data_IF_920714791846
#
_entry.id   IF_920714791846
#
_cell.length_a   1.000
_cell.length_b   1.000
_cell.length_c   1.000
_cell.angle_alpha   90.00
_cell.angle_beta   90.00
_cell.angle_gamma   90.00
#
_symmetry.space_group_name_H-M   'P 1'
#
loop_
_entity.id
_entity.type
_entity.pdbx_description
1 polymer ?
#
# COMPACT_ATOMS: atom_id res chain seq x y z
N UNK A 1 -5.46 28.30 -20.53
CA UNK A 1 -4.92 29.32 -21.06
C UNK A 1 -4.70 30.44 -20.35
N UNK A 2 -5.86 30.40 -18.88
CA UNK A 2 -5.57 31.87 -18.42
C UNK A 2 -4.97 31.89 -17.20
N UNK A 3 -4.40 30.93 -16.72
CA UNK A 3 -2.88 31.09 -15.69
C UNK A 3 -1.64 31.51 -16.28
N UNK A 4 -1.13 30.98 -17.59
CA UNK A 4 -0.26 32.27 -18.02
C UNK A 4 -0.47 33.16 -18.29
N UNK A 5 -1.09 33.67 -19.16
CA UNK A 5 -1.90 34.86 -18.85
C UNK A 5 -1.43 35.92 -17.64
N UNK A 6 -1.90 35.30 -16.30
CA UNK A 6 -1.99 36.03 -15.19
C UNK A 6 -0.78 35.96 -14.53
N UNK A 7 0.26 34.78 -14.45
CA UNK A 7 1.70 34.73 -14.39
C UNK A 7 2.60 35.79 -14.81
N UNK A 8 2.74 35.66 -16.39
CA UNK A 8 3.40 37.07 -16.92
C UNK A 8 2.83 38.42 -16.33
N UNK A 9 1.40 38.87 -16.36
CA UNK A 9 1.10 39.95 -16.18
C UNK A 9 1.92 40.58 -14.59
N UNK A 10 1.62 39.77 -13.67
CA UNK A 10 2.24 39.80 -12.20
C UNK A 10 3.93 39.59 -12.64
N UNK A 11 4.62 39.06 -13.07
CA UNK A 11 6.08 39.16 -13.68
C UNK A 11 6.15 40.50 -13.39
N UNK A 12 5.55 40.95 -14.79
CA UNK A 12 5.73 42.20 -15.27
C UNK A 12 5.12 43.56 -14.66
N UNK A 13 4.29 43.26 -13.61
CA UNK A 13 4.05 44.17 -12.57
C UNK A 13 5.42 44.37 -12.04
N UNK A 14 5.71 43.26 -10.84
CA UNK A 14 6.21 43.32 -10.28
C UNK A 14 8.04 43.64 -10.58
N UNK A 15 8.56 43.34 -11.96
CA UNK A 15 9.78 44.26 -12.61
C UNK A 15 9.60 45.34 -12.22
N UNK A 16 8.12 46.11 -13.02
CA UNK A 16 8.01 47.08 -13.52
C UNK A 16 8.09 47.93 -12.24
N UNK A 17 7.53 47.71 -10.98
CA UNK A 17 7.37 48.28 -9.86
C UNK A 17 8.74 48.20 -9.03
N UNK A 18 9.71 47.16 -9.26
CA UNK A 18 11.37 46.72 -8.75
C UNK A 18 12.15 48.08 -9.53
N UNK A 19 11.73 48.27 -11.33
CA UNK A 19 12.66 49.23 -11.72
C UNK A 19 12.32 50.80 -11.36
N UNK A 20 10.89 50.89 -11.00
CA UNK A 20 10.40 52.31 -10.62
C UNK A 20 11.06 52.31 -9.23
N UNK A 21 11.12 51.57 -8.41
CA UNK A 21 11.69 51.87 -7.18
C UNK A 21 13.37 52.25 -6.51
N UNK A 22 13.90 51.50 -8.12
CA UNK A 22 15.11 51.51 -7.45
C UNK A 22 15.98 52.36 -8.58
N UNK A 23 15.08 53.44 -9.62
CA UNK A 23 15.14 54.73 -10.38
C UNK A 23 14.87 55.83 -9.33
N UNK A 24 13.92 55.70 -8.51
CA UNK A 24 13.37 56.68 -7.40
C UNK A 24 14.76 56.86 -6.60
N UNK A 25 14.96 55.45 -5.79
CA UNK A 25 16.53 55.33 -5.38
C UNK A 25 17.73 56.05 -5.67
N UNK A 26 17.43 55.83 -7.21
CA UNK A 26 18.79 56.47 -7.46
C UNK A 26 18.97 57.69 -7.46
N UNK A 27 17.98 58.53 -8.48
CA UNK A 27 17.33 59.85 -8.14
C UNK A 27 17.81 60.33 -6.41
N UNK A 28 16.85 59.91 -5.57
CA UNK A 28 17.19 60.27 -4.36
C UNK A 28 18.49 60.42 -3.61
N UNK A 29 19.28 59.27 -4.11
CA UNK A 29 20.78 59.64 -3.37
C UNK A 29 21.40 60.41 -4.33
N UNK A 30 21.43 60.66 -5.82
CA UNK A 30 21.78 61.69 -6.55
C UNK A 30 21.95 62.77 -5.85
N UNK A 31 20.36 63.49 -5.92
CA UNK A 31 20.04 64.94 -5.37
C UNK A 31 21.19 64.95 -3.87
N UNK A 32 20.81 63.62 -2.71
CA UNK A 32 21.40 63.93 -1.58
C UNK A 32 23.36 64.01 -1.58
N UNK A 33 23.48 63.32 -2.38
CA UNK A 33 25.07 63.65 -2.53
C UNK A 33 25.19 64.97 -3.79
N UNK A 34 24.38 65.40 -4.28
CA UNK A 34 24.70 66.93 -4.76
C UNK A 34 24.70 68.31 -4.20
N UNK A 35 23.75 67.74 -3.00
CA UNK A 35 23.52 68.87 -2.08
C UNK A 35 24.42 68.63 -1.50
N UNK A 36 25.16 67.29 -0.48
CA UNK A 36 25.73 67.76 0.09
C UNK A 36 27.21 68.09 -0.50
N UNK A 37 27.57 67.74 -1.29
CA UNK A 37 28.40 68.68 -2.15
C UNK A 37 28.50 69.99 -1.99
N UNK A 38 27.68 70.44 -2.43
CA UNK A 38 27.24 71.89 -2.46
C UNK A 38 27.71 72.13 -0.95
N UNK A 39 27.30 71.63 -0.05
CA UNK A 39 27.21 72.57 1.26
C UNK A 39 28.30 72.43 1.82
N UNK A 40 29.47 71.30 1.57
CA UNK A 40 30.49 70.95 1.95
C UNK A 40 31.41 71.85 1.52
N UNK A 41 31.36 72.54 -0.46
CA UNK A 41 31.98 73.48 -1.02
C UNK A 41 31.48 74.88 -0.21
N UNK A 42 30.13 75.16 -0.20
CA UNK A 42 29.51 76.35 0.64
C UNK A 42 30.45 77.06 1.91
N UNK A 43 30.60 75.89 2.65
CA UNK A 43 30.94 76.07 4.13
C UNK A 43 32.16 76.51 3.70
N UNK A 44 33.34 75.71 2.84
CA UNK A 44 34.82 75.48 2.24
C UNK A 44 34.53 77.39 2.10
N UNK A 45 34.11 78.03 1.02
CA UNK A 45 34.20 79.10 0.50
C UNK A 45 33.91 80.00 1.68
N UNK A 46 33.20 80.22 2.54
CA UNK A 46 32.39 81.27 3.64
C UNK A 46 33.90 81.01 4.26
N UNK A 47 34.35 79.87 4.57
CA UNK A 47 35.47 79.78 5.78
C UNK A 47 36.65 80.49 5.57
N UNK A 48 36.77 80.32 3.94
CA UNK A 48 38.17 81.03 3.37
C UNK A 48 38.17 82.65 3.29
N UNK A 49 36.21 83.30 3.02
CA UNK A 49 36.19 84.09 3.37
C UNK A 49 36.15 85.24 4.51
N UNK A 50 35.86 84.13 5.42
CA UNK A 50 35.52 85.17 6.85
C UNK A 50 37.38 85.01 7.42
N UNK A 51 38.41 84.05 7.14
CA UNK A 51 39.71 84.13 7.92
C UNK A 51 40.35 84.56 7.12
N UNK A 52 40.26 85.05 5.91
CA UNK A 52 41.29 85.79 4.88
C UNK A 52 42.57 85.01 5.16
N UNK A 53 42.75 83.86 4.68
CA UNK A 53 43.39 83.13 4.83
C UNK A 53 44.42 83.36 3.61
N UNK A 54 45.65 83.74 3.52
CA UNK A 54 46.30 83.89 1.89
C UNK A 54 47.81 82.94 2.42
N UNK A 55 47.89 82.41 3.48
CA UNK A 55 49.14 81.34 3.59
C UNK A 55 48.66 79.71 3.56
N UNK A 56 49.41 78.83 3.55
CA UNK A 56 48.83 77.67 3.10
C UNK A 56 48.53 77.11 4.38
N UNK A 57 49.73 76.86 5.14
CA UNK A 57 49.99 76.68 6.86
C UNK A 57 48.75 76.61 7.54
N UNK A 58 48.28 78.05 7.58
CA UNK A 58 47.19 79.05 7.92
C UNK A 58 45.92 78.12 7.79
N UNK A 59 45.56 77.93 6.64
CA UNK A 59 44.69 77.24 5.86
C UNK A 59 44.89 75.88 6.23
N UNK A 60 45.35 75.18 6.12
CA UNK A 60 45.50 73.39 6.38
C UNK A 60 45.45 73.49 8.40
N UNK A 61 45.58 74.21 8.82
CA UNK A 61 45.19 74.62 10.20
C UNK A 61 43.78 74.75 10.78
N UNK A 62 42.50 75.70 10.28
CA UNK A 62 41.68 76.21 10.22
C UNK A 62 40.62 74.79 9.44
N UNK A 63 41.29 74.42 8.89
CA UNK A 63 40.54 73.60 7.78
C UNK A 63 40.96 72.04 9.29
N UNK A 64 41.29 71.68 9.37
CA UNK A 64 41.55 70.61 10.52
C UNK A 64 40.56 70.94 11.67
N UNK A 65 40.86 72.07 12.18
CA UNK A 65 40.03 72.67 13.35
C UNK A 65 38.74 72.82 13.17
N UNK A 66 38.12 73.62 11.98
CA UNK A 66 36.69 73.60 11.45
C UNK A 66 35.97 72.45 10.87
N UNK A 67 36.35 71.11 10.86
CA UNK A 67 36.41 69.62 10.54
C UNK A 67 34.76 69.55 10.15
N UNK A 68 34.72 69.53 11.41
CA UNK A 68 32.89 69.04 12.11
C UNK A 68 32.01 70.49 12.11
N UNK A 69 32.55 71.44 12.00
CA UNK A 69 31.65 72.34 11.43
C UNK A 69 31.09 72.80 10.35
N UNK A 70 32.36 72.43 9.27
CA UNK A 70 31.62 72.49 8.14
C UNK A 70 30.95 71.69 7.60
N UNK A 71 31.13 70.34 8.05
CA UNK A 71 30.15 69.24 7.63
C UNK A 71 28.90 68.86 8.55
N UNK A 72 28.60 69.66 9.91
CA UNK A 72 27.20 69.70 10.14
C UNK A 72 27.04 71.10 10.22
N UNK A 73 27.23 72.04 9.33
CA UNK A 73 26.64 73.28 9.53
C UNK A 73 25.70 73.81 7.84
N UNK A 74 24.65 74.29 8.06
CA UNK A 74 23.46 74.00 6.96
C UNK A 74 24.11 75.86 6.36
N UNK A 75 25.00 75.78 5.54
CA UNK A 75 25.49 76.74 4.77
C UNK A 75 25.48 76.63 3.40
N UNK A 76 24.43 76.24 2.82
CA UNK A 76 23.97 76.05 1.63
C UNK A 76 23.80 77.66 0.85
N UNK A 77 23.05 78.60 2.17
CA UNK A 77 22.79 80.13 1.55
C UNK A 77 24.05 80.98 0.85
N UNK A 78 25.68 80.72 1.24
CA UNK A 78 26.31 81.47 0.91
C UNK A 78 26.53 81.80 -0.71
N UNK A 79 26.93 80.24 -1.54
CA UNK A 79 26.91 80.14 -2.76
C UNK A 79 25.33 80.70 -3.35
N UNK A 80 24.25 80.26 -3.20
CA UNK A 80 22.93 80.63 -3.04
C UNK A 80 22.92 82.31 -3.58
N UNK A 81 23.50 83.05 -2.26
CA UNK A 81 23.52 84.56 -2.56
C UNK A 81 24.31 84.80 -3.85
N UNK A 82 25.07 84.09 -4.51
CA UNK A 82 26.37 84.26 -5.60
C UNK A 82 25.21 83.51 -6.85
N UNK A 83 24.42 83.34 -6.63
CA UNK A 83 23.31 82.55 -8.04
C UNK A 83 23.74 81.00 -8.09
N UNK A 84 24.28 80.63 -7.63
CA UNK A 84 24.45 79.11 -7.37
C UNK A 84 23.80 78.20 -7.12
N UNK A 85 22.81 77.71 -7.65
CA UNK A 85 22.31 75.87 -7.35
C UNK A 85 22.97 75.12 -7.21
N UNK A 86 22.46 74.09 -6.53
CA UNK A 86 23.22 72.50 -6.16
C UNK A 86 23.45 71.97 -7.36
N UNK A 87 22.03 71.83 -8.31
CA UNK A 87 22.34 71.51 -9.75
C UNK A 87 23.38 71.59 -10.89
N UNK A 88 24.10 73.08 -10.34
CA UNK A 88 25.10 73.48 -11.35
C UNK A 88 26.43 72.60 -11.37
N UNK A 89 26.34 72.31 -9.63
CA UNK A 89 27.28 71.40 -9.35
C UNK A 89 27.40 70.21 -9.78
N UNK A 90 26.33 69.29 -10.17
CA UNK A 90 25.21 68.38 -10.63
C UNK A 90 26.40 67.99 -11.77
N UNK A 91 27.71 68.05 -12.31
CA UNK A 91 28.52 67.68 -13.54
C UNK A 91 27.96 66.39 -13.97
N UNK A 92 28.64 66.23 -15.41
CA UNK A 92 28.32 65.06 -16.40
C UNK A 92 28.25 63.50 -15.82
N UNK A 93 28.60 63.48 -14.48
CA UNK A 93 29.06 62.17 -13.94
C UNK A 93 27.73 61.42 -13.45
N UNK A 94 26.61 62.17 -13.32
CA UNK A 94 25.06 61.93 -12.96
C UNK A 94 24.48 60.80 -14.11
N UNK A 95 25.42 61.42 -15.52
CA UNK A 95 24.62 60.27 -16.42
C UNK A 95 25.63 58.69 -16.68
N UNK A 96 26.88 58.63 -16.16
CA UNK A 96 27.90 57.25 -16.25
C UNK A 96 26.60 56.86 -14.90
N UNK A 97 26.14 57.05 -14.11
CA UNK A 97 25.57 56.60 -12.58
C UNK A 97 24.23 56.25 -12.81
N UNK A 98 23.70 56.79 -13.47
CA UNK A 98 22.22 56.32 -14.19
C UNK A 98 22.62 54.89 -15.27
N UNK A 99 23.23 55.11 -16.08
CA UNK A 99 23.91 53.90 -17.12
C UNK A 99 24.91 52.59 -15.91
N UNK A 100 25.01 52.58 -14.85
CA UNK A 100 25.45 51.93 -14.16
C UNK A 100 24.12 51.57 -13.25
N UNK A 101 23.34 52.03 -12.65
CA UNK A 101 22.44 51.79 -12.27
C UNK A 101 21.09 51.11 -13.09
N UNK A 102 21.34 51.42 -14.72
CA UNK A 102 20.68 50.43 -15.43
C UNK A 102 21.20 49.28 -15.88
N UNK A 103 22.44 49.26 -16.01
CA UNK A 103 22.94 47.75 -15.84
C UNK A 103 22.94 46.62 -15.35
N UNK A 104 23.04 47.49 -13.78
CA UNK A 104 22.62 46.23 -12.47
C UNK A 104 21.65 46.02 -12.58
N UNK A 105 20.33 46.63 -13.18
CA UNK A 105 19.10 46.40 -12.90
C UNK A 105 18.75 45.45 -13.90
N UNK A 106 18.98 45.63 -15.47
CA UNK A 106 18.95 44.71 -16.30
C UNK A 106 19.91 43.34 -16.23
N UNK A 107 20.80 43.56 -15.51
CA UNK A 107 21.48 42.12 -15.21
C UNK A 107 20.72 41.21 -13.95
N UNK A 108 20.20 42.30 -13.64
CA UNK A 108 19.37 41.70 -12.12
C UNK A 108 18.05 40.88 -12.82
N UNK A 109 17.61 41.75 -13.77
CA UNK A 109 16.45 41.16 -14.72
C UNK A 109 16.83 39.59 -15.17
N UNK A 110 17.97 39.55 -16.02
CA UNK A 110 17.96 38.78 -16.91
C UNK A 110 18.35 37.45 -16.10
N UNK A 111 19.44 37.23 -14.88
CA UNK A 111 19.83 36.32 -13.51
C UNK A 111 17.86 35.90 -13.16
N UNK A 112 17.36 36.77 -12.74
CA UNK A 112 16.14 36.33 -12.35
C UNK A 112 14.53 36.14 -12.70
N UNK A 113 15.18 36.27 -14.89
CA UNK A 113 14.08 35.73 -15.71
C UNK A 113 15.13 34.38 -16.28
N UNK A 114 15.79 33.82 -16.09
CA UNK A 114 16.86 32.97 -16.54
C UNK A 114 16.55 31.71 -15.35
N UNK A 115 16.58 32.03 -14.18
CA UNK A 115 16.35 31.72 -12.98
C UNK A 115 14.61 30.59 -12.95
N UNK A 116 13.80 31.75 -13.20
CA UNK A 116 12.28 31.88 -13.38
C UNK A 116 11.93 30.90 -14.65
N UNK A 117 12.53 30.97 -15.69
CA UNK A 117 12.52 29.72 -16.55
C UNK A 117 12.94 28.30 -16.82
N UNK A 118 14.23 28.44 -15.68
CA UNK A 118 14.89 27.37 -15.30
C UNK A 118 13.43 26.98 -14.37
N UNK A 119 12.99 27.19 -13.48
CA UNK A 119 12.06 26.46 -12.82
C UNK A 119 11.32 26.16 -12.90
N UNK A 120 10.34 27.41 -13.90
CA UNK A 120 8.92 26.47 -14.47
C UNK A 120 9.08 24.88 -15.62
N UNK A 121 10.54 25.44 -16.33
CA UNK A 121 10.92 24.36 -17.13
C UNK A 121 10.94 22.67 -16.43
N UNK A 122 11.38 22.97 -15.20
CA UNK A 122 11.79 21.81 -14.10
C UNK A 122 10.45 21.53 -13.59
N UNK A 123 9.42 22.23 -13.41
CA UNK A 123 8.32 21.94 -12.94
C UNK A 123 7.54 21.53 -13.93
N UNK A 124 7.12 21.82 -14.97
CA UNK A 124 6.40 21.33 -16.13
C UNK A 124 7.09 19.67 -16.56
N UNK A 125 8.66 19.75 -16.25
CA UNK A 125 8.84 17.88 -16.72
C UNK A 125 8.96 16.82 -15.72
N UNK A 126 8.46 17.30 -14.21
CA UNK A 126 7.79 16.48 -13.22
C UNK A 126 6.55 16.26 -13.23
N UNK A 127 5.04 17.37 -13.67
CA UNK A 127 4.40 17.12 -14.29
C UNK A 127 3.79 16.34 -15.11
N UNK A 128 4.81 16.48 -16.24
CA UNK A 128 4.58 15.70 -17.72
C UNK A 128 5.31 13.85 -17.08
N UNK A 129 6.53 14.07 -16.79
CA UNK A 129 6.91 12.60 -15.68
C UNK A 129 5.72 11.77 -14.77
N UNK A 130 4.95 12.56 -14.09
CA UNK A 130 3.71 11.82 -13.45
C UNK A 130 2.44 11.59 -14.35
N UNK A 131 2.18 12.54 -15.76
CA UNK A 131 1.14 12.53 -16.20
C UNK A 131 1.71 10.83 -16.85
N UNK A 132 2.57 11.09 -17.46
CA UNK A 132 3.00 9.49 -18.40
C UNK A 132 2.67 8.76 -17.17
N UNK A 133 3.45 8.56 -16.32
CA UNK A 133 3.25 7.51 -14.98
C UNK A 133 1.95 6.73 -15.08
N UNK A 134 0.76 7.58 -14.94
CA UNK A 134 -0.52 7.39 -14.76
C UNK A 134 -0.88 6.79 -16.06
N UNK A 135 -0.30 7.85 -17.17
CA UNK A 135 -1.35 6.91 -18.51
C UNK A 135 -1.04 5.70 -18.70
N UNK A 136 0.31 5.37 -18.56
CA UNK A 136 0.97 3.58 -18.30
C UNK A 136 0.30 3.24 -17.42
N UNK A 137 0.14 3.57 -16.36
CA UNK A 137 -0.63 2.61 -15.34
C UNK A 137 -2.13 2.52 -15.63
N UNK A 138 -2.39 3.54 -16.31
CA UNK A 138 -3.97 3.22 -17.16
C UNK A 138 -4.29 2.31 -18.26
N UNK A 139 -3.04 1.93 -19.05
CA UNK A 139 -3.13 1.11 -19.70
C UNK A 139 -2.46 0.05 -19.55
N UNK A 140 -2.37 -0.12 -18.51
CA UNK A 140 -1.84 -1.87 -17.59
C UNK A 140 -0.45 -1.72 -17.54
N UNK A 141 0.53 -0.84 -18.13
CA UNK A 141 1.90 -1.16 -17.99
C UNK A 141 2.48 -1.14 -16.53
N UNK A 142 3.49 -1.79 -16.05
CA UNK A 142 4.23 -1.45 -14.54
C UNK A 142 4.95 -0.44 -14.89
N UNK A 143 4.76 0.43 -14.48
CA UNK A 143 5.64 2.36 -14.82
C UNK A 143 6.36 2.08 -13.88
N UNK A 144 7.87 2.40 -13.17
CA UNK A 144 8.80 2.79 -12.65
C UNK A 144 8.72 4.51 -12.44
N UNK A 145 7.97 4.83 -11.53
CA UNK A 145 8.48 6.31 -10.77
C UNK A 145 9.59 6.38 -9.97
N UNK A 146 10.34 7.10 -11.18
CA UNK A 146 12.25 7.37 -10.58
C UNK A 146 12.02 8.47 -9.51
N UNK A 147 12.45 7.64 -8.48
CA UNK A 147 12.95 8.77 -6.93
C UNK A 147 12.73 9.95 -7.15
N UNK A 148 11.76 10.91 -7.30
CA UNK A 148 11.58 11.91 -7.03
C UNK A 148 12.62 12.66 -5.79
N UNK A 149 13.55 13.79 -5.75
CA UNK A 149 14.02 14.53 -4.47
C UNK A 149 13.55 14.99 -4.24
N UNK A 150 13.66 14.93 -2.51
CA UNK A 150 13.02 15.49 -1.55
C UNK A 150 12.36 17.45 -1.80
N UNK A 151 10.89 16.98 -1.42
CA UNK A 151 10.58 18.10 -2.09
C UNK A 151 8.33 17.90 -2.03
N UNK A 152 7.83 19.10 -1.59
CA UNK A 152 6.34 19.04 -1.82
C UNK A 152 5.68 17.81 -2.90
N UNK A 153 6.28 17.73 -4.10
CA UNK A 153 5.62 16.80 -4.58
C UNK A 153 6.35 15.25 -4.48
N UNK A 154 7.33 14.91 -3.43
CA UNK A 154 7.57 13.46 -3.22
C UNK A 154 6.38 13.29 -2.14
N UNK A 155 5.94 13.98 -1.43
CA UNK A 155 4.70 13.31 -0.87
C UNK A 155 3.65 12.68 -1.53
N UNK A 156 3.57 13.45 -2.70
CA UNK A 156 2.37 13.86 -4.19
C UNK A 156 2.74 12.33 -4.53
N UNK A 157 3.99 11.74 -4.90
CA UNK A 157 4.37 10.90 -5.49
C UNK A 157 3.82 9.55 -4.96
N UNK A 158 4.58 10.17 -3.54
CA UNK A 158 4.43 8.86 -2.93
C UNK A 158 3.45 7.92 -2.24
N UNK A 159 2.17 8.98 -2.12
CA UNK A 159 0.68 8.68 -2.07
C UNK A 159 0.04 8.14 -3.19
N UNK A 160 0.66 8.67 -4.48
CA UNK A 160 -0.08 8.15 -5.84
C UNK A 160 0.50 6.72 -6.15
N UNK A 161 1.63 6.43 -5.63
CA UNK A 161 2.34 5.12 -5.73
C UNK A 161 1.60 4.28 -5.10
N UNK A 162 1.89 4.70 -3.74
CA UNK A 162 1.00 3.52 -2.77
C UNK A 162 -0.85 3.14 -3.28
N UNK A 163 -1.55 4.38 -3.76
CA UNK A 163 -2.48 4.21 -4.13
C UNK A 163 -2.52 2.92 -5.72
N UNK A 164 -1.94 3.41 -6.24
CA UNK A 164 -1.62 2.44 -7.28
C UNK A 164 -1.31 0.98 -7.15
N UNK A 165 -0.30 0.80 -6.04
CA UNK A 165 -0.14 -0.50 -5.46
C UNK A 165 -1.21 -1.30 -5.29
N UNK A 166 -1.91 -0.20 -4.33
CA UNK A 166 -3.04 -1.01 -3.33
C UNK A 166 -3.84 -1.44 -4.46
N UNK A 167 -4.13 -0.51 -5.83
CA UNK A 167 -5.06 -0.73 -6.64
C UNK A 167 -4.81 -2.18 -7.46
N UNK A 168 -3.63 -2.25 -7.70
CA UNK A 168 -2.70 -3.15 -8.50
C UNK A 168 -3.32 -4.61 -7.48
N UNK A 169 -3.07 -4.62 -6.85
CA UNK A 169 -3.19 -5.69 -5.31
C UNK A 169 -4.43 -5.96 -5.21
N UNK A 170 -5.21 -5.09 -5.31
CA UNK A 170 -6.90 -5.27 -4.94
C UNK A 170 -7.43 -6.13 -6.09
N UNK A 171 -6.84 -5.18 -7.50
CA UNK A 171 -7.38 -5.94 -8.44
C UNK A 171 -6.88 -7.34 -9.18
N UNK A 172 -5.75 -7.59 -8.49
CA UNK A 172 -4.98 -9.21 -9.14
C UNK A 172 -5.74 -9.93 -8.10
N UNK A 173 -6.09 -9.31 -6.44
CA UNK A 173 -6.54 -10.70 -5.71
C UNK A 173 -8.05 -10.15 -5.91
N UNK A 174 -9.38 -9.62 -7.05
CA UNK A 174 -10.36 -9.33 -7.33
C UNK A 174 -10.27 -10.77 -8.77
N UNK A 175 -9.18 -10.74 -9.42
CA UNK A 175 -9.41 -11.20 -10.85
C UNK A 175 -8.56 -12.90 -10.29
N UNK A 176 -8.45 -13.20 -9.34
CA UNK A 176 -8.04 -14.08 -8.12
C UNK A 176 -9.26 -15.19 -8.25
N UNK A 177 -9.95 -14.06 -6.94
CA UNK A 177 -11.15 -14.61 -6.54
C UNK A 177 -12.43 -15.09 -7.64
N UNK A 178 -12.46 -14.13 -9.18
CA UNK A 178 -13.32 -14.44 -9.90
C UNK A 178 -12.64 -15.89 -11.03
N UNK A 179 -11.57 -15.83 -11.23
CA UNK A 179 -10.95 -17.32 -11.48
C UNK A 179 -11.38 -18.23 -10.82
N UNK A 180 -11.53 -18.30 -9.49
CA UNK A 180 -11.71 -19.56 -8.58
C UNK A 180 -13.04 -19.81 -8.44
N UNK A 181 -14.01 -18.74 -8.38
CA UNK A 181 -15.50 -18.12 -8.31
C UNK A 181 -15.71 -19.76 -10.00
N UNK A 182 -15.30 -19.09 -11.37
CA UNK A 182 -16.09 -19.84 -12.10
C UNK A 182 -15.24 -21.40 -12.22
N UNK A 183 -14.24 -21.71 -11.84
CA UNK A 183 -13.56 -23.00 -11.08
C UNK A 183 -14.50 -23.68 -10.49
N UNK A 184 -15.42 -23.20 -9.35
CA UNK A 184 -15.91 -23.69 -8.37
C UNK A 184 -17.40 -23.84 -9.18
N UNK A 185 -17.50 -23.25 -9.93
CA UNK A 185 -18.79 -23.28 -10.25
C UNK A 185 -19.07 -24.26 -11.65
N UNK A 186 -17.44 -24.23 -12.36
CA UNK A 186 -17.75 -25.42 -12.99
C UNK A 186 -17.29 -26.71 -12.30
N UNK A 187 -16.94 -26.82 -11.33
CA UNK A 187 -16.59 -27.99 -10.73
C UNK A 187 -17.88 -29.06 -9.74
N UNK A 188 -18.68 -27.60 -9.75
CA UNK A 188 -20.18 -28.18 -8.83
C UNK A 188 -21.49 -28.31 -10.02
N UNK A 189 -21.18 -27.92 -11.30
CA UNK A 189 -21.82 -28.44 -12.56
C UNK A 189 -21.44 -29.75 -12.93
N UNK A 190 -20.29 -29.91 -12.99
CA UNK A 190 -19.96 -31.56 -13.14
C UNK A 190 -20.08 -32.70 -11.77
N UNK A 191 -20.07 -31.99 -10.85
CA UNK A 191 -20.59 -33.46 -9.57
C UNK A 191 -22.11 -33.40 -9.54
N UNK A 192 -22.55 -32.24 -9.92
CA UNK A 192 -24.44 -32.54 -10.19
C UNK A 192 -24.45 -33.20 -11.26
N UNK A 193 -23.87 -32.67 -12.72
CA UNK A 193 -24.31 -33.66 -13.78
C UNK A 193 -23.95 -35.05 -14.05
N UNK A 194 -23.34 -35.68 -13.02
CA UNK A 194 -22.76 -37.08 -12.67
C UNK A 194 -23.81 -37.90 -12.19
N UNK A 195 -24.43 -37.65 -10.65
CA UNK A 195 -25.01 -38.51 -10.23
C UNK A 195 -26.96 -38.14 -10.98
N UNK A 196 -27.29 -36.90 -11.43
CA UNK A 196 -28.60 -36.70 -12.28
C UNK A 196 -28.63 -37.99 -13.37
N UNK A 197 -27.36 -37.95 -14.12
CA UNK A 197 -27.16 -38.87 -15.38
C UNK A 197 -27.43 -40.25 -14.85
N UNK A 198 -26.61 -40.80 -13.76
CA UNK A 198 -26.70 -41.82 -13.50
C UNK A 198 -28.42 -41.84 -12.93
N UNK A 199 -29.47 -41.01 -12.09
CA UNK A 199 -30.24 -41.56 -11.43
C UNK A 199 -31.63 -41.57 -12.49
N UNK A 200 -31.24 -40.36 -14.12
CA UNK A 200 -32.31 -40.80 -15.19
C UNK A 200 -32.02 -42.16 -15.58
N UNK A 201 -31.00 -42.62 -16.38
CA UNK A 201 -30.30 -44.18 -16.00
C UNK A 201 -30.76 -44.66 -16.03
N UNK A 202 -30.80 -45.01 -14.73
CA UNK A 202 -31.34 -45.87 -13.45
C UNK A 202 -33.02 -45.74 -13.50
N UNK A 203 -33.27 -44.93 -13.45
CA UNK A 203 -34.68 -44.78 -13.79
C UNK A 203 -35.26 -44.82 -15.14
N UNK A 204 -35.19 -44.88 -16.23
CA UNK A 204 -35.24 -45.56 -17.43
C UNK A 204 -35.18 -47.40 -17.48
N UNK A 205 -33.99 -47.81 -16.97
CA UNK A 205 -33.77 -49.06 -16.87
C UNK A 205 -34.85 -50.11 -15.60
N UNK A 206 -35.63 -49.04 -14.73
CA UNK A 206 -36.86 -49.76 -14.19
C UNK A 206 -37.80 -49.71 -14.39
N UNK A 207 -38.01 -48.71 -15.58
CA UNK A 207 -39.29 -48.77 -16.38
C UNK A 207 -39.47 -49.98 -17.67
N UNK A 208 -38.08 -50.40 -17.73
CA UNK A 208 -38.21 -51.12 -18.71
C UNK A 208 -37.61 -52.67 -18.25
N UNK A 209 -37.08 -52.87 -17.23
CA UNK A 209 -36.85 -54.45 -16.64
C UNK A 209 -37.81 -54.56 -14.93
N UNK A 210 -37.97 -53.78 -14.76
CA UNK A 210 -38.99 -53.83 -13.08
C UNK A 210 -37.89 -54.56 -11.98
N UNK A 211 -37.01 -54.07 -12.06
CA UNK A 211 -35.32 -54.24 -11.38
C UNK A 211 -35.14 -53.45 -10.00
N UNK A 212 -35.74 -53.90 -8.71
CA UNK A 212 -35.47 -53.34 -7.49
C UNK A 212 -33.97 -52.66 -6.99
N UNK A 213 -32.49 -53.49 -7.85
CA UNK A 213 -31.52 -53.25 -8.20
C UNK A 213 -31.34 -51.71 -8.08
N UNK A 214 -31.96 -51.22 -9.46
CA UNK A 214 -31.71 -49.82 -9.63
C UNK A 214 -32.35 -48.52 -9.03
N UNK A 215 -33.42 -49.13 -8.33
CA UNK A 215 -33.95 -48.31 -7.04
C UNK A 215 -33.26 -47.78 -5.94
N UNK A 216 -31.84 -48.66 -5.77
CA UNK A 216 -30.99 -48.59 -4.85
C UNK A 216 -30.08 -47.90 -5.07
N UNK A 217 -29.72 -47.74 -6.38
CA UNK A 217 -28.70 -46.82 -7.03
C UNK A 217 -29.13 -45.45 -7.24
N UNK A 218 -30.78 -45.45 -7.39
CA UNK A 218 -31.25 -43.80 -7.47
C UNK A 218 -30.94 -43.68 -5.67
N UNK A 219 -31.23 -44.14 -4.41
CA UNK A 219 -31.32 -44.13 -3.80
C UNK A 219 -29.68 -43.32 -3.12
N UNK A 220 -28.61 -44.17 -3.59
CA UNK A 220 -27.69 -43.90 -3.41
C UNK A 220 -27.23 -42.44 -4.17
N UNK A 221 -27.88 -42.45 -5.30
CA UNK A 221 -27.22 -41.06 -6.19
C UNK A 221 -28.07 -39.75 -5.45
N UNK A 222 -28.99 -39.71 -5.06
CA UNK A 222 -29.68 -38.96 -4.00
C UNK A 222 -29.20 -38.42 -2.69
N UNK A 223 -29.03 -39.63 -2.01
CA UNK A 223 -27.96 -39.23 -0.86
C UNK A 223 -26.90 -38.48 -0.69
N UNK A 224 -26.03 -38.50 -2.24
CA UNK A 224 -24.78 -38.15 -2.34
C UNK A 224 -25.10 -37.20 -3.09
N UNK A 225 -26.39 -36.28 -3.80
CA UNK A 225 -26.45 -34.98 -3.97
C UNK A 225 -27.01 -34.26 -2.72
N UNK A 226 -27.67 -34.76 -2.06
CA UNK A 226 -28.00 -34.15 -0.53
C UNK A 226 -26.42 -33.62 0.10
N UNK A 227 -26.11 -34.76 0.34
CA UNK A 227 -24.66 -34.26 1.04
C UNK A 227 -23.61 -32.82 0.12
N UNK A 228 -23.49 -32.95 -1.05
CA UNK A 228 -23.04 -32.34 -1.56
C UNK A 228 -23.69 -30.87 -1.53
N UNK A 229 -25.44 -30.76 -1.37
CA UNK A 229 -26.25 -29.53 -1.05
C UNK A 229 -25.47 -28.94 0.17
N UNK A 230 -25.54 -29.93 1.35
CA UNK A 230 -25.71 -29.68 2.66
C UNK A 230 -23.72 -28.96 2.75
N UNK A 231 -22.56 -29.69 1.67
CA UNK A 231 -20.96 -29.04 1.76
C UNK A 231 -21.56 -27.80 1.50
N UNK A 232 -21.77 -27.62 0.50
CA UNK A 232 -21.98 -26.07 -0.94
C UNK A 232 -22.53 -25.46 0.38
N UNK A 233 -23.67 -25.30 1.20
CA UNK A 233 -24.42 -24.63 2.06
C UNK A 233 -23.10 -24.08 2.97
N UNK A 234 -22.64 -24.99 3.61
CA UNK A 234 -21.62 -24.89 5.07
C UNK A 234 -20.48 -23.86 4.30
N UNK A 235 -20.24 -24.23 3.20
CA UNK A 235 -18.94 -23.35 2.66
C UNK A 235 -19.56 -22.25 2.19
N UNK A 236 -20.62 -21.89 1.85
CA UNK A 236 -21.16 -20.21 1.42
C UNK A 236 -20.96 -19.94 2.96
N UNK A 237 -21.52 -20.40 3.90
CA UNK A 237 -21.83 -19.79 5.18
C UNK A 237 -20.51 -19.80 5.74
N UNK A 238 -19.21 -20.45 5.69
CA UNK A 238 -17.68 -19.79 5.79
C UNK A 238 -17.50 -18.74 5.10
N UNK A 239 -17.87 -18.58 3.75
CA UNK A 239 -17.48 -17.84 2.80
C UNK A 239 -17.98 -16.20 2.33
N UNK A 240 -19.39 -16.40 3.77
CA UNK A 240 -19.71 -15.06 3.46
C UNK A 240 -19.79 -14.21 5.00
N UNK A 241 -19.08 -15.23 5.95
CA UNK A 241 -18.62 -15.30 7.63
C UNK A 241 -19.58 -15.41 8.06
N UNK A 242 -20.98 -15.75 7.65
CA UNK A 242 -22.25 -16.11 8.45
C UNK A 242 -22.06 -17.29 9.75
N UNK A 243 -21.45 -18.06 9.11
CA UNK A 243 -21.17 -19.27 10.61
C UNK A 243 -20.93 -18.62 11.48
N UNK A 244 -21.50 -18.71 12.62
CA UNK A 244 -21.60 -18.20 13.57
C UNK A 244 -20.76 -19.98 14.39
N UNK A 245 -19.66 -19.33 15.88
CA UNK A 245 -19.28 -20.51 15.96
C UNK A 245 -19.04 -20.23 17.24
N UNK A 246 -19.72 -21.27 18.36
CA UNK A 246 -19.88 -21.15 19.95
C UNK A 246 -18.41 -21.99 21.00
N UNK A 247 -17.69 -20.75 20.60
CA UNK A 247 -16.29 -21.41 21.27
C UNK A 247 -16.33 -21.60 22.96
N UNK A 248 -16.12 -22.69 23.14
CA UNK A 248 -16.24 -23.38 24.53
C UNK A 248 -14.90 -24.04 24.56
N UNK A 249 -14.67 -23.83 26.11
CA UNK A 249 -13.35 -24.56 26.57
C UNK A 249 -13.70 -26.34 26.48
N UNK A 250 -12.87 -27.23 25.40
CA UNK A 250 -13.22 -28.48 25.05
C UNK A 250 -11.88 -29.22 25.29
N UNK A 251 -12.53 -30.71 26.04
CA UNK A 251 -10.92 -30.96 26.42
C UNK A 251 -10.80 -32.34 25.21
N UNK A 252 -9.90 -32.34 24.46
CA UNK A 252 -9.59 -32.78 23.29
C UNK A 252 -9.49 -34.18 23.19
N UNK A 253 -9.33 -35.00 23.99
CA UNK A 253 -9.80 -36.45 24.12
C UNK A 253 -11.25 -36.98 23.85
N UNK A 254 -11.93 -35.32 24.46
CA UNK A 254 -13.32 -35.86 24.60
C UNK A 254 -13.91 -35.43 23.34
N UNK A 255 -13.34 -34.51 22.26
CA UNK A 255 -13.59 -34.48 21.26
C UNK A 255 -13.62 -35.71 20.22
N UNK A 256 -12.04 -36.37 20.25
CA UNK A 256 -11.66 -37.33 19.36
C UNK A 256 -12.24 -38.61 19.71
N UNK A 257 -12.77 -38.39 20.82
CA UNK A 257 -13.86 -39.85 21.32
C UNK A 257 -14.95 -40.19 20.69
N UNK A 258 -15.73 -38.48 20.66
CA UNK A 258 -17.16 -38.74 20.52
C UNK A 258 -17.05 -38.63 18.92
N UNK A 259 -15.71 -38.02 17.82
CA UNK A 259 -15.44 -37.91 16.25
C UNK A 259 -15.62 -39.71 16.26
N UNK A 260 -14.83 -40.39 16.77
CA UNK A 260 -15.04 -41.52 16.42
C UNK A 260 -15.72 -42.62 16.69
N UNK A 261 -16.43 -42.37 18.13
CA UNK A 261 -17.85 -42.98 18.21
C UNK A 261 -19.08 -42.83 16.88
N UNK A 262 -19.29 -41.22 16.14
CA UNK A 262 -19.65 -41.29 14.69
C UNK A 262 -19.49 -42.18 13.62
N UNK A 263 -17.90 -42.39 14.00
CA UNK A 263 -17.39 -43.25 12.57
C UNK A 263 -17.44 -44.60 12.85
N UNK A 264 -18.39 -45.25 13.75
CA UNK A 264 -18.55 -46.45 14.23
C UNK A 264 -18.43 -47.84 13.30
N UNK A 265 -19.86 -47.55 12.71
CA UNK A 265 -20.11 -47.63 11.43
C UNK A 265 -19.16 -48.02 10.04
N UNK A 266 -18.37 -46.76 9.91
CA UNK A 266 -17.56 -46.81 9.08
C UNK A 266 -16.71 -47.24 9.19
N UNK A 267 -16.62 -47.86 10.16
CA UNK A 267 -14.74 -48.40 10.88
C UNK A 267 -15.01 -50.22 11.17
N UNK A 268 -16.52 -50.24 10.90
CA UNK A 268 -16.87 -51.75 11.14
C UNK A 268 -16.80 -52.40 9.67
N UNK A 269 -17.30 -51.16 8.27
CA UNK A 269 -17.43 -51.41 7.30
C UNK A 269 -16.41 -51.60 6.30
N UNK A 270 -15.04 -50.74 6.75
CA UNK A 270 -13.84 -50.67 6.03
C UNK A 270 -12.66 -51.66 6.65
N UNK A 271 -13.40 -52.67 7.92
CA UNK A 271 -12.25 -53.38 8.81
C UNK A 271 -11.07 -52.65 9.28
N UNK A 272 -11.35 -51.04 10.10
CA UNK A 272 -10.56 -50.36 9.92
C UNK A 272 -10.47 -50.02 11.51
N UNK A 273 -9.40 -50.46 12.65
CA UNK A 273 -9.35 -50.05 13.99
C UNK A 273 -9.48 -48.06 14.05
N UNK A 274 -9.80 -47.47 14.77
CA UNK A 274 -9.34 -46.16 15.60
C UNK A 274 -9.08 -46.41 17.13
N UNK A 275 -7.29 -46.40 16.60
CA UNK A 275 -6.85 -46.36 18.17
C UNK A 275 -6.65 -44.97 18.42
N UNK A 276 -7.38 -43.95 19.55
CA UNK A 276 -7.27 -42.94 20.20
C UNK A 276 -6.95 -43.46 21.33
N UNK A 277 -5.53 -42.78 22.17
CA UNK A 277 -5.20 -43.08 23.07
C UNK A 277 -4.97 -41.73 24.06
N UNK A 278 -5.40 -41.98 25.37
CA UNK A 278 -5.34 -40.96 26.26
C UNK A 278 -3.92 -40.61 26.37
N UNK A 279 -3.75 -39.23 26.19
CA UNK A 279 -2.40 -39.00 26.71
C UNK A 279 -2.36 -37.24 27.63
N UNK A 280 -3.14 -37.35 28.50
CA UNK A 280 -3.81 -36.75 29.57
C UNK A 280 -4.39 -35.41 29.33
N UNK A 281 -4.85 -34.25 30.20
CA UNK A 281 -5.62 -32.92 29.96
C UNK A 281 -4.86 -32.16 29.39
N UNK A 282 -5.51 -32.18 28.20
CA UNK A 282 -5.20 -30.64 27.06
C UNK A 282 -6.81 -30.13 26.54
N UNK A 283 -6.42 -28.94 26.77
CA UNK A 283 -7.58 -27.86 26.77
C UNK A 283 -7.72 -26.80 25.71
N UNK A 284 -8.88 -27.17 24.28
CA UNK A 284 -8.93 -25.65 23.61
C UNK A 284 -10.59 -24.91 23.48
N UNK A 285 -10.25 -23.81 23.24
CA UNK A 285 -11.15 -22.90 23.07
C UNK A 285 -11.84 -23.15 21.44
N UNK A 286 -12.97 -23.97 21.43
CA UNK A 286 -13.12 -23.82 20.07
C UNK A 286 -14.84 -24.69 20.29
N UNK A 287 -15.48 -24.83 19.21
CA UNK A 287 -16.38 -24.74 18.80
C UNK A 287 -16.64 -26.42 19.07
N UNK A 288 -17.58 -27.24 19.84
CA UNK A 288 -17.72 -29.11 19.48
C UNK A 288 -17.86 -29.25 18.33
N UNK A 289 -19.08 -28.58 17.83
CA UNK A 289 -19.81 -29.50 16.93
C UNK A 289 -18.83 -29.14 15.37
N UNK A 290 -18.41 -27.85 15.52
CA UNK A 290 -17.74 -28.00 14.18
C UNK A 290 -16.55 -28.50 14.64
N UNK A 291 -15.43 -28.74 16.10
CA UNK A 291 -14.37 -29.51 15.70
C UNK A 291 -14.52 -30.69 15.37
N UNK A 292 -15.66 -31.25 15.95
CA UNK A 292 -15.71 -32.55 15.81
C UNK A 292 -16.33 -32.98 14.25
N UNK A 293 -16.80 -32.43 13.58
CA UNK A 293 -16.89 -32.22 11.81
C UNK A 293 -15.86 -32.45 11.25
N UNK A 294 -14.76 -31.36 11.75
CA UNK A 294 -13.63 -31.56 10.92
C UNK A 294 -12.83 -32.43 11.15
N UNK A 295 -12.56 -32.57 12.62
CA UNK A 295 -11.92 -33.84 13.10
C UNK A 295 -12.44 -35.20 11.80
N UNK A 296 -13.66 -35.47 11.76
CA UNK A 296 -14.38 -37.00 11.52
C UNK A 296 -14.21 -36.67 10.10
N UNK A 297 -13.64 -35.70 9.26
CA UNK A 297 -13.27 -35.74 7.89
C UNK A 297 -12.08 -36.05 7.64
N UNK A 298 -11.66 -35.30 8.57
CA UNK A 298 -9.68 -35.98 8.59
C UNK A 298 -9.72 -37.40 9.08
N UNK A 299 -10.24 -38.18 10.13
CA UNK A 299 -10.54 -39.36 10.64
C UNK A 299 -10.70 -40.16 9.25
N UNK A 300 -11.92 -39.64 8.63
CA UNK A 300 -13.01 -40.47 7.33
C UNK A 300 -11.90 -40.64 6.49
N UNK A 301 -10.75 -39.62 5.71
CA UNK A 301 -10.12 -39.80 4.98
C UNK A 301 -9.03 -40.80 4.93
N UNK A 302 -8.34 -41.33 6.78
CA UNK A 302 -7.61 -41.72 7.01
C UNK A 302 -7.80 -43.06 6.49
N UNK A 303 -9.26 -43.57 6.84
CA UNK A 303 -9.87 -44.32 7.35
C UNK A 303 -10.28 -44.96 5.80
N UNK A 304 -10.38 -44.37 4.67
CA UNK A 304 -10.77 -44.70 3.15
C UNK A 304 -9.71 -45.08 2.62
N UNK A 305 -8.54 -44.69 3.12
CA UNK A 305 -7.34 -44.49 2.30
C UNK A 305 -6.56 -45.78 3.38
N UNK A 306 -7.01 -46.65 4.26
CA UNK A 306 -6.16 -46.95 5.00
C UNK A 306 -6.54 -48.75 4.37
N UNK A 307 -5.94 -49.70 4.31
CA UNK A 307 -6.20 -51.18 4.22
C UNK A 307 -7.11 -52.03 4.84
N UNK A 308 -7.95 -52.81 4.25
CA UNK A 308 -8.82 -53.81 5.63
C UNK A 308 -7.43 -54.29 6.65
N UNK A 309 -7.51 -54.48 7.97
CA UNK A 309 -7.25 -54.99 9.46
C UNK A 309 -6.22 -53.50 9.89
N UNK A 310 -6.27 -52.72 8.89
CA UNK A 310 -5.21 -51.24 9.04
C UNK A 310 -5.86 -50.41 10.72
N UNK A 311 -5.09 -49.48 11.12
CA UNK A 311 -4.99 -48.36 12.16
C UNK A 311 -5.20 -47.05 11.68
N UNK A 312 -6.05 -46.42 12.46
CA UNK A 312 -5.68 -44.80 12.18
C UNK A 312 -5.07 -44.89 13.52
N UNK A 313 -4.60 -43.45 13.90
CA UNK A 313 -3.77 -43.44 15.06
C UNK A 313 -3.70 -41.91 15.40
N UNK A 314 -4.25 -41.86 16.70
CA UNK A 314 -4.66 -40.46 16.99
C UNK A 314 -4.04 -40.11 18.41
N UNK A 315 -3.18 -39.25 18.74
CA UNK A 315 -2.51 -38.27 19.55
C UNK A 315 -2.79 -37.17 19.57
N UNK A 316 -2.15 -36.36 20.95
CA UNK A 316 -2.24 -35.12 20.77
C UNK A 316 -1.21 -34.85 22.29
N UNK A 317 -0.98 -33.54 22.30
CA UNK A 317 -0.06 -32.91 22.85
C UNK A 317 -0.35 -31.22 23.33
N UNK A 318 -0.31 -30.98 24.58
CA UNK A 318 -0.16 -29.49 24.85
C UNK A 318 0.80 -28.97 25.26
N UNK A 319 1.25 -28.14 24.50
CA UNK A 319 2.53 -26.91 25.00
C UNK A 319 1.88 -25.64 25.39
N UNK A 320 2.77 -24.72 25.91
CA UNK A 320 2.12 -23.32 26.39
C UNK A 320 1.91 -22.42 25.21
N UNK A 321 2.22 -22.98 23.94
CA UNK A 321 1.46 -21.64 22.79
C UNK A 321 0.58 -22.45 21.93
N UNK A 322 -0.16 -23.90 21.70
CA UNK A 322 -0.94 -24.54 21.37
C UNK A 322 -0.71 -26.11 21.68
N UNK A 323 -2.00 -26.75 21.16
CA UNK A 323 -2.36 -27.69 21.45
C UNK A 323 -2.33 -28.30 20.46
N UNK A 324 -1.53 -29.39 20.03
CA UNK A 324 -1.13 -30.34 18.43
C UNK A 324 -2.03 -31.85 18.30
N UNK A 325 -3.30 -31.99 17.46
CA UNK A 325 -3.80 -33.00 17.28
C UNK A 325 -2.68 -33.81 16.10
N UNK A 326 -3.02 -34.96 16.17
CA UNK A 326 -2.12 -35.70 15.23
C UNK A 326 -2.87 -37.33 14.81
N UNK A 327 -3.12 -37.21 13.83
CA UNK A 327 -4.30 -38.43 12.87
C UNK A 327 -3.21 -38.84 11.82
N UNK A 328 -3.43 -39.95 11.66
CA UNK A 328 -2.42 -41.32 10.72
C UNK A 328 -2.90 -42.57 10.91
N UNK A 329 -2.41 -43.01 9.29
CA UNK A 329 -3.32 -44.20 8.68
C UNK A 329 -1.69 -45.05 8.64
N UNK A 330 -1.69 -46.51 8.29
CA UNK A 330 -1.05 -47.06 7.95
C UNK A 330 -0.85 -47.34 6.20
N UNK A 331 -1.76 -46.33 5.40
CA UNK A 331 -1.89 -46.28 4.04
C UNK A 331 -0.86 -46.22 2.82
N UNK A 332 -1.07 -46.16 1.77
CA UNK A 332 0.07 -46.10 0.81
C UNK A 332 0.65 -44.43 1.00
N UNK A 333 0.03 -43.38 1.71
CA UNK A 333 -0.19 -41.93 1.88
C UNK A 333 -0.11 -40.96 0.30
N UNK A 334 0.07 -40.09 0.28
CA UNK A 334 -0.05 -39.13 -0.74
C UNK A 334 0.79 -39.02 -1.59
N UNK A 335 0.34 -38.80 -2.88
CA UNK A 335 0.93 -38.29 -4.20
C UNK A 335 2.04 -37.23 -3.76
N UNK A 336 3.10 -37.25 -3.39
CA UNK A 336 3.77 -35.73 -3.43
C UNK A 336 3.42 -34.34 -4.06
N UNK A 337 2.49 -34.91 -5.38
CA UNK A 337 2.04 -33.74 -6.33
C UNK A 337 0.97 -32.80 -5.35
N UNK A 338 0.04 -34.28 -4.81
CA UNK A 338 -0.82 -33.81 -4.32
C UNK A 338 -1.03 -33.02 -3.42
N UNK A 339 -0.51 -32.79 -2.27
CA UNK A 339 0.21 -32.36 -0.98
C UNK A 339 -0.16 -30.82 -0.79
N UNK A 340 0.29 -30.33 -2.02
CA UNK A 340 -0.10 -28.70 -2.19
C UNK A 340 -1.46 -28.68 -2.24
N UNK A 341 -1.82 -29.70 -2.94
CA UNK A 341 -3.73 -29.13 -2.80
C UNK A 341 -4.51 -30.03 -2.32
N UNK A 342 -4.37 -30.74 -1.49
CA UNK A 342 -5.40 -31.15 -0.35
C UNK A 342 -5.99 -30.89 -0.19
N UNK A 343 -6.28 -29.70 0.51
CA UNK A 343 -6.91 -28.34 0.89
C UNK A 343 -7.31 -27.54 -0.13
N UNK A 344 -7.65 -27.74 -1.24
CA UNK A 344 -8.10 -27.45 -2.20
C UNK A 344 -9.63 -27.71 -2.79
N UNK A 345 -10.62 -27.13 -3.00
CA UNK A 345 -11.95 -27.37 -2.71
C UNK A 345 -12.13 -27.90 -4.15
N UNK A 346 -13.16 -29.15 -3.84
CA UNK A 346 -12.73 -30.06 -5.04
C UNK A 346 -12.09 -31.15 -5.37
N UNK A 347 -10.80 -31.03 -4.82
CA UNK A 347 -9.30 -31.42 -5.39
C UNK A 347 -9.66 -32.65 -4.84
N UNK A 348 -9.46 -34.27 -5.87
CA UNK A 348 -9.23 -35.28 -5.77
C UNK A 348 -7.95 -35.44 -6.21
N UNK A 349 -6.98 -36.60 -5.28
CA UNK A 349 -6.14 -36.59 -5.68
C UNK A 349 -6.28 -37.98 -7.04
N UNK A 350 -5.52 -38.63 -7.32
CA UNK A 350 -5.09 -40.13 -8.52
C UNK A 350 -6.10 -41.30 -7.94
N UNK A 351 -5.70 -41.88 -6.31
CA UNK A 351 -5.96 -42.37 -5.62
C UNK A 351 -7.28 -42.06 -4.98
N UNK A 352 -7.97 -41.05 -5.03
CA UNK A 352 -8.99 -40.68 -4.33
C UNK A 352 -10.23 -41.81 -4.73
N UNK A 353 -11.03 -41.75 -3.23
CA UNK A 353 -12.19 -42.78 -3.13
C UNK A 353 -13.15 -42.47 -4.38
N UNK A 354 -13.83 -43.41 -4.98
CA UNK A 354 -14.91 -43.53 -5.97
C UNK A 354 -16.50 -42.54 -5.26
N UNK A 355 -16.58 -41.59 -5.48
CA UNK A 355 -17.91 -40.86 -4.85
C UNK A 355 -17.30 -39.81 -4.02
N UNK A 356 -16.27 -39.53 -3.88
CA UNK A 356 -15.51 -38.47 -2.92
C UNK A 356 -15.93 -37.60 -3.96
N UNK A 357 -16.40 -36.40 -3.40
CA UNK A 357 -16.69 -34.97 -3.77
C UNK A 357 -15.64 -34.00 -3.69
N UNK A 358 -14.48 -33.91 -2.42
CA UNK A 358 -13.21 -33.55 -2.82
C UNK A 358 -13.75 -32.38 -2.06
N UNK A 359 -14.21 -32.26 -1.12
CA UNK A 359 -14.68 -31.01 -0.40
C UNK A 359 -14.40 -30.76 1.22
N UNK A 360 -14.59 -31.90 2.04
CA UNK A 360 -14.41 -32.55 3.57
C UNK A 360 -12.94 -32.02 4.08
N UNK A 361 -11.88 -32.18 3.18
CA UNK A 361 -10.44 -31.57 3.46
C UNK A 361 -10.93 -29.98 3.74
N UNK A 362 -11.13 -29.13 2.62
CA UNK A 362 -11.43 -28.03 2.79
C UNK A 362 -11.93 -27.22 3.48
N UNK A 363 -12.88 -27.45 4.11
CA UNK A 363 -13.90 -27.81 5.17
C UNK A 363 -13.74 -27.74 5.91
N UNK A 364 -12.81 -28.96 6.73
CA UNK A 364 -11.90 -29.03 7.98
C UNK A 364 -10.76 -27.80 8.02
N UNK A 365 -10.23 -27.64 7.20
CA UNK A 365 -9.29 -26.82 6.99
C UNK A 365 -9.92 -25.35 7.65
N UNK A 366 -11.09 -25.01 7.05
CA UNK A 366 -11.74 -23.61 7.09
C UNK A 366 -12.70 -23.44 8.52
N UNK A 367 -12.82 -24.90 8.90
CA UNK A 367 -13.17 -24.45 10.12
C UNK A 367 -12.21 -24.39 11.44
N UNK A 368 -11.08 -24.82 11.02
CA UNK A 368 -9.40 -25.17 12.07
C UNK A 368 -9.08 -23.72 12.27
N UNK A 369 -9.19 -22.97 11.20
CA UNK A 369 -8.76 -21.46 10.59
C UNK A 369 -9.70 -20.53 11.54
N UNK A 370 -11.11 -20.66 11.30
CA UNK A 370 -11.74 -20.12 11.64
C UNK A 370 -12.02 -19.95 13.49
N UNK A 371 -11.04 -21.11 13.49
CA UNK A 371 -10.79 -21.69 15.52
C UNK A 371 -9.43 -20.84 15.35
N UNK A 372 -8.62 -19.94 14.77
CA UNK A 372 -7.41 -19.74 15.33
C UNK A 372 -6.57 -20.73 15.14
N UNK A 373 -6.62 -22.04 14.83
CA UNK A 373 -6.03 -23.20 14.27
C UNK A 373 -5.74 -22.86 13.02
N UNK A 374 -4.29 -24.11 12.42
CA UNK A 374 -3.52 -24.42 11.59
C UNK A 374 -3.74 -25.89 11.47
N UNK A 375 -3.76 -26.67 10.24
CA UNK A 375 -3.58 -27.90 9.59
C UNK A 375 -2.92 -27.96 8.17
N UNK A 376 -2.20 -29.28 8.72
CA UNK A 376 -1.00 -29.79 7.55
C UNK A 376 -1.61 -31.05 7.31
N UNK A 377 -0.80 -31.56 6.50
CA UNK A 377 -0.53 -32.71 5.58
C UNK A 377 0.24 -32.88 5.40
N UNK A 378 0.73 -34.49 5.32
CA UNK A 378 1.89 -35.24 4.82
C UNK A 378 2.35 -36.77 4.73
N UNK A 379 3.32 -37.26 4.51
CA UNK A 379 3.29 -38.41 4.60
C UNK A 379 4.78 -38.85 5.74
N UNK A 380 4.38 -40.10 6.34
CA UNK A 380 4.99 -40.50 7.36
C UNK A 380 6.37 -41.38 6.10
N UNK A 381 7.47 -41.20 7.31
CA UNK A 381 8.84 -41.79 6.90
C UNK A 381 8.68 -43.20 6.23
N UNK A 382 8.04 -44.08 7.01
CA UNK A 382 7.74 -44.88 7.02
C UNK A 382 6.57 -45.95 5.97
N UNK A 383 5.98 -44.64 5.20
CA UNK A 383 4.78 -44.93 5.05
C UNK A 383 3.60 -44.45 5.45
N UNK A 384 2.38 -44.47 4.66
CA UNK A 384 0.84 -43.69 6.06
C UNK A 384 0.91 -42.03 5.30
N UNK A 385 -0.33 -41.48 5.29
CA UNK A 385 -0.45 -40.25 5.49
C UNK A 385 -0.45 -39.82 7.13
N UNK A 386 -0.59 -38.26 6.92
CA UNK A 386 -0.76 -37.85 8.36
C UNK A 386 -1.17 -36.58 8.41
N UNK A 387 -2.34 -36.18 8.82
CA UNK A 387 -2.74 -34.46 9.09
C UNK A 387 -2.17 -34.12 10.31
N UNK A 388 -2.01 -33.03 10.80
CA UNK A 388 -1.58 -32.30 11.91
C UNK A 388 -2.12 -31.39 12.34
N UNK A 389 -3.33 -31.00 13.68
CA UNK A 389 -3.59 -29.74 13.70
C UNK A 389 -2.79 -29.22 15.10
N UNK A 390 -3.02 -27.85 14.68
CA UNK A 390 -2.36 -27.26 15.64
C UNK A 390 -3.46 -26.03 16.08
N UNK A 391 -3.85 -26.14 17.54
CA UNK A 391 -5.10 -25.25 18.04
C UNK A 391 -3.91 -23.90 18.89
N UNK A 392 -4.02 -23.19 18.76
CA UNK A 392 -3.36 -21.66 19.72
C UNK A 392 -3.80 -21.23 20.83
N UNK A 393 -3.32 -21.54 22.13
CA UNK A 393 -4.04 -20.92 23.36
C UNK A 393 -4.10 -19.47 23.27
N UNK A 394 -5.19 -18.39 23.41
CA UNK A 394 -5.22 -16.91 23.50
C UNK A 394 -5.98 -16.67 24.53
#
# INVERSE_FOLDING_TARGET
>A
MNGKKNIVVTILLVVSVSLFSVMLSAVFLLKYYSRVQFQMLSGFCQMLAEERIADRDAFMGALKENREKIVLSDNGDFLESFGYRADDFAGRRWETGYLIAAAGLGTGLLIFMAAFLYWHKKEGEQISALTEYLEKVNTGGQGLLLAAREGEYSRLQDEIYKTVTTLHQTRDAALEAKNNYADNLHNIAHQLKTPITAISLSAQLIEEKSDLEYAGQIRKQVARLTHLEEALLLLSRIDTGTLTLEKVKLDVFTVLTLAADNLQELSVLSDVELDISDHGEAVITADMEWTMEAVMNLLKNCMEHSPAGARVHCSYEQNPLYVQIRIWDEGEGFEKKDIPHLFERFYRGENAVKGSIGIGLSISKAIIEMQNGVVHAGNLPEGGAFFEIRMYSH
#
